data_IF_971353622742
#
_entry.id   IF_971353622742
#
_cell.length_a   1.000
_cell.length_b   1.000
_cell.length_c   1.000
_cell.angle_alpha   90.00
_cell.angle_beta   90.00
_cell.angle_gamma   90.00
#
_symmetry.space_group_name_H-M   'P 1'
#
loop_
_entity.id
_entity.type
_entity.pdbx_description
1 polymer ?
#
# COMPACT_ATOMS: atom_id res chain seq x y z
N UNK A 1 -4.69 7.99 4.89
CA UNK A 1 -3.85 6.78 3.66
C UNK A 1 -4.55 5.43 3.41
N UNK A 2 -3.69 4.66 3.99
CA UNK A 2 -4.53 3.72 4.77
C UNK A 2 -6.03 3.15 3.99
N UNK A 3 -6.41 3.39 5.21
CA UNK A 3 -8.18 3.57 5.01
C UNK A 3 -8.85 3.81 3.83
N UNK A 4 -8.19 4.97 3.29
CA UNK A 4 -8.46 5.46 1.88
C UNK A 4 -8.43 4.25 0.79
N UNK A 5 -6.92 3.99 0.38
CA UNK A 5 -6.72 3.26 0.00
C UNK A 5 -7.52 1.75 -0.06
N UNK A 6 -7.77 0.68 1.06
CA UNK A 6 -8.82 -0.20 1.39
C UNK A 6 -10.04 0.34 0.77
N UNK A 7 -10.44 1.23 0.94
CA UNK A 7 -11.33 1.74 0.46
C UNK A 7 -11.97 1.51 -1.16
N UNK A 8 -11.05 2.66 -1.55
CA UNK A 8 -10.93 2.53 -3.12
C UNK A 8 -10.13 1.32 -3.88
N UNK A 9 -9.33 0.68 -3.21
CA UNK A 9 -9.14 -0.90 -3.90
C UNK A 9 -10.28 -2.15 -3.76
N UNK A 10 -11.09 -2.11 -2.65
CA UNK A 10 -12.38 -2.96 -2.76
C UNK A 10 -13.55 -2.23 -3.54
N UNK A 11 -13.21 -1.06 -4.13
CA UNK A 11 -14.07 -0.69 -5.34
C UNK A 11 -13.25 -1.10 -6.54
N UNK A 12 -12.36 -1.87 -6.31
CA UNK A 12 -11.66 -2.26 -8.22
C UNK A 12 -10.94 -0.81 -8.81
N UNK A 13 -10.54 0.03 -7.81
CA UNK A 13 -9.90 1.34 -8.28
C UNK A 13 -8.53 0.71 -7.35
N UNK A 14 -7.58 1.30 -8.48
CA UNK A 14 -6.13 1.17 -8.04
C UNK A 14 -5.59 2.35 -7.27
N UNK A 15 -4.73 2.05 -6.56
CA UNK A 15 -4.66 3.61 -6.11
C UNK A 15 -2.69 3.38 -5.98
N UNK A 16 -2.49 4.58 -6.08
CA UNK A 16 -1.42 5.96 -6.58
C UNK A 16 -0.87 6.22 -4.89
N UNK A 17 0.32 5.44 -4.06
CA UNK A 17 0.25 6.10 -3.12
C UNK A 17 1.42 6.00 -3.20
N UNK A 18 1.63 7.58 -1.96
CA UNK A 18 2.87 8.05 -2.12
C UNK A 18 3.89 7.82 -0.29
N UNK A 19 4.67 7.42 -0.71
CA UNK A 19 5.82 7.60 0.99
C UNK A 19 6.74 7.61 1.04
N UNK A 20 7.26 7.91 2.14
CA UNK A 20 9.17 8.50 2.50
C UNK A 20 9.56 7.03 3.69
N UNK A 21 10.87 6.83 3.12
CA UNK A 21 11.33 6.31 4.10
C UNK A 21 12.04 6.80 5.09
N UNK A 22 12.86 7.94 4.50
CA UNK A 22 13.64 8.88 5.38
C UNK A 22 12.98 10.12 4.91
N UNK A 23 14.24 11.33 5.52
CA UNK A 23 13.41 12.95 5.18
C UNK A 23 13.63 13.11 3.56
N UNK A 24 14.61 12.67 3.27
CA UNK A 24 14.72 12.89 1.81
C UNK A 24 14.38 12.50 0.61
N UNK A 25 14.09 11.04 0.73
CA UNK A 25 13.18 10.18 -0.56
C UNK A 25 11.80 9.65 -0.34
N UNK A 26 11.17 10.01 -1.38
CA UNK A 26 9.97 10.14 -1.85
C UNK A 26 9.38 8.75 -2.95
N UNK A 27 8.69 7.95 -2.51
CA UNK A 27 8.17 6.56 -3.36
C UNK A 27 7.03 7.37 -3.70
N UNK A 28 6.44 6.29 -4.98
CA UNK A 28 5.43 6.47 -5.33
C UNK A 28 5.00 4.90 -5.83
N UNK A 29 4.29 4.05 -4.99
CA UNK A 29 3.67 2.80 -5.74
C UNK A 29 2.22 2.52 -5.81
N UNK A 30 2.07 1.56 -6.25
CA UNK A 30 0.64 0.98 -7.42
C UNK A 30 0.18 0.03 -6.23
N UNK A 31 -1.00 0.16 -5.63
CA UNK A 31 -1.94 -0.58 -4.67
C UNK A 31 -2.96 -1.22 -5.23
N UNK A 32 -3.15 -2.34 -5.90
CA UNK A 32 -3.67 -3.13 -6.74
C UNK A 32 -4.82 -4.24 -5.67
N UNK A 33 -4.15 -4.08 -4.73
CA UNK A 33 -5.18 -5.58 -3.72
C UNK A 33 -4.78 -4.98 -2.59
N UNK A 34 -5.49 -6.21 -1.24
CA UNK A 34 -5.48 -5.86 0.23
C UNK A 34 -5.46 -7.30 0.62
N UNK A 35 -4.44 -7.70 1.41
CA UNK A 35 -4.49 -8.83 2.00
C UNK A 35 -5.13 -8.77 3.67
N UNK A 36 -5.67 -9.85 3.91
CA UNK A 36 -6.27 -10.01 5.55
C UNK A 36 -7.12 -11.28 5.39
N UNK A 37 -7.72 -11.39 6.83
CA UNK A 37 -8.21 -12.62 7.14
C UNK A 37 -9.44 -12.77 6.82
N UNK A 38 -10.25 -13.72 6.57
CA UNK A 38 -11.95 -13.75 6.98
C UNK A 38 -12.35 -14.42 7.45
N UNK A 39 -13.16 -13.89 8.18
CA UNK A 39 -13.63 -14.06 9.84
C UNK A 39 -15.59 -14.28 9.44
N UNK A 40 -16.01 -15.51 9.28
CA UNK A 40 -17.22 -15.48 8.96
C UNK A 40 -17.75 -15.11 7.46
N UNK A 41 -18.77 -14.05 7.43
CA UNK A 41 -19.15 -13.22 6.50
C UNK A 41 -18.30 -11.86 6.25
N UNK A 42 -17.10 -11.68 7.20
CA UNK A 42 -16.77 -10.53 7.62
C UNK A 42 -14.78 -10.62 6.56
N UNK A 43 -14.66 -9.43 6.30
CA UNK A 43 -12.75 -9.65 5.39
C UNK A 43 -12.38 -8.42 6.34
N UNK A 44 -11.47 -8.71 6.88
CA UNK A 44 -11.04 -8.25 8.32
C UNK A 44 -9.38 -7.91 7.09
N UNK A 45 -9.67 -6.79 5.89
CA UNK A 45 -8.03 -6.45 5.46
C UNK A 45 -7.13 -5.27 6.23
N UNK A 46 -5.86 -5.54 6.23
CA UNK A 46 -5.22 -4.65 7.10
C UNK A 46 -4.18 -4.86 6.09
N UNK A 47 -3.67 -5.40 5.01
CA UNK A 47 -2.26 -5.16 4.39
C UNK A 47 -2.87 -5.00 3.20
N UNK A 48 -2.18 -4.05 2.64
CA UNK A 48 -2.19 -3.49 1.12
C UNK A 48 -0.93 -4.06 0.31
N UNK A 49 -1.61 -4.56 -0.89
CA UNK A 49 -0.58 -5.53 -2.30
C UNK A 49 -0.34 -4.59 -3.00
N UNK A 50 1.24 -4.05 -3.49
CA UNK A 50 1.29 -3.13 -3.46
C UNK A 50 2.20 -3.75 -4.82
N UNK A 51 2.62 -2.95 -6.31
CA UNK A 51 3.49 -3.32 -7.18
C UNK A 51 4.28 -1.68 -7.14
N UNK A 52 5.76 -2.36 -7.06
CA UNK A 52 6.72 -1.38 -6.85
C UNK A 52 7.58 -0.96 -7.95
N UNK A 53 7.46 0.06 -8.47
CA UNK A 53 8.07 -0.19 -10.05
C UNK A 53 9.52 0.38 -9.98
N UNK A 54 10.19 0.88 -8.60
CA UNK A 54 11.57 1.24 -8.26
C UNK A 54 12.22 0.03 -8.09
N UNK A 55 12.15 -0.96 -7.87
CA UNK A 55 12.76 -2.29 -7.80
C UNK A 55 13.90 -2.72 -9.04
N UNK A 56 14.65 -3.02 -8.30
CA UNK A 56 15.77 -2.98 -9.38
C UNK A 56 16.36 -4.19 -10.44
N UNK A 57 15.74 -5.41 -9.86
CA UNK A 57 15.87 -7.07 -10.04
C UNK A 57 15.08 -7.49 -10.89
N UNK A 58 15.20 -8.25 -12.32
CA UNK A 58 14.28 -8.20 -13.67
C UNK A 58 13.69 -9.10 -13.34
N UNK A 59 13.02 -9.38 -12.11
CA UNK A 59 12.23 -11.12 -11.96
C UNK A 59 11.13 -10.18 -11.49
N UNK A 60 9.96 -10.56 -12.37
CA UNK A 60 8.50 -10.33 -11.52
C UNK A 60 8.12 -10.31 -10.31
N UNK A 61 8.89 -11.12 -9.28
CA UNK A 61 8.51 -11.38 -8.00
C UNK A 61 9.27 -9.92 -7.11
N UNK A 62 10.01 -9.13 -7.53
CA UNK A 62 10.74 -8.16 -7.03
C UNK A 62 10.14 -6.93 -6.88
N UNK A 63 8.54 -6.92 -8.04
CA UNK A 63 8.08 -5.58 -8.09
C UNK A 63 6.89 -5.66 -7.20
N UNK A 64 6.63 -6.82 -6.18
CA UNK A 64 5.61 -7.32 -5.26
C UNK A 64 6.15 -6.85 -4.00
N UNK A 65 5.31 -5.72 -3.30
CA UNK A 65 5.69 -5.26 -1.80
C UNK A 65 4.31 -5.30 -1.63
N UNK A 66 4.17 -5.73 0.25
CA UNK A 66 3.05 -5.66 1.11
C UNK A 66 3.74 -3.88 1.96
N UNK A 67 2.46 -3.59 2.60
CA UNK A 67 2.68 -2.18 3.27
C UNK A 67 1.43 -2.75 3.80
N UNK A 68 1.83 -2.75 5.42
CA UNK A 68 0.81 -2.77 6.83
C UNK A 68 1.17 -1.79 7.59
N UNK A 69 0.22 -0.97 8.01
CA UNK A 69 -0.12 0.04 9.18
C UNK A 69 0.65 -0.94 10.38
N UNK A 70 1.26 0.05 11.23
CA UNK A 70 1.90 0.15 12.18
C UNK A 70 1.28 0.85 13.42
N UNK A 71 0.90 -0.36 13.84
CA UNK A 71 -0.19 0.02 15.34
C UNK A 71 0.92 0.29 16.47
N UNK A 72 1.17 2.16 16.33
CA UNK A 72 1.87 2.66 17.55
C UNK A 72 0.30 2.78 18.31
N UNK A 73 0.67 2.79 19.51
CA UNK A 73 -0.28 2.90 21.03
C UNK A 73 -1.04 3.66 20.93
N UNK A 74 -2.59 3.42 21.42
CA UNK A 74 -3.63 4.62 21.48
C UNK A 74 -4.31 5.86 20.41
N UNK A 75 -3.68 6.10 19.29
CA UNK A 75 -3.56 6.72 18.20
C UNK A 75 -3.46 6.11 16.96
N UNK A 76 -4.20 6.05 16.42
CA UNK A 76 -4.10 5.13 14.75
C UNK A 76 -3.82 6.27 13.73
N UNK A 77 -3.30 7.21 14.56
CA UNK A 77 -3.02 8.31 13.65
C UNK A 77 -1.63 8.68 12.61
N UNK A 78 -1.28 8.12 12.99
CA UNK A 78 0.37 7.91 12.61
C UNK A 78 0.29 6.66 11.43
N UNK A 79 0.72 7.99 10.26
CA UNK A 79 0.91 7.06 8.61
C UNK A 79 2.02 6.68 8.44
N UNK A 80 2.61 6.10 9.42
CA UNK A 80 3.72 4.92 9.66
C UNK A 80 2.94 3.56 9.13
N UNK A 81 3.56 3.02 8.35
CA UNK A 81 3.46 1.59 7.82
C UNK A 81 4.68 0.64 7.79
N UNK A 82 4.60 -0.97 7.97
CA UNK A 82 5.96 -1.85 7.46
C UNK A 82 5.97 -1.79 5.66
N UNK A 83 6.96 -1.30 5.40
CA UNK A 83 6.57 -1.59 3.85
C UNK A 83 7.69 -2.78 3.61
N UNK A 84 6.93 -4.16 3.22
CA UNK A 84 8.03 -5.28 2.76
C UNK A 84 8.00 -5.34 0.99
N UNK A 85 9.22 -5.95 0.69
CA UNK A 85 9.41 -6.25 -0.53
C UNK A 85 10.48 -7.69 -0.93
N UNK A 86 10.28 -8.41 -1.51
CA UNK A 86 11.16 -9.91 -1.99
C UNK A 86 12.15 -9.72 -1.04
N UNK A 87 13.07 -8.69 -1.23
CA UNK A 87 14.66 -8.27 -0.78
C UNK A 87 14.70 -7.60 0.62
N UNK A 88 14.20 -6.72 1.26
CA UNK A 88 13.99 -5.86 2.09
C UNK A 88 12.71 -5.25 2.60
N UNK A 89 12.79 -5.00 4.13
CA UNK A 89 11.99 -4.86 5.23
C UNK A 89 12.18 -3.24 5.89
N UNK A 90 11.50 -2.56 5.92
CA UNK A 90 11.58 -0.87 6.38
C UNK A 90 10.36 0.41 6.82
N UNK A 91 10.73 0.53 7.63
CA UNK A 91 9.85 1.43 8.49
C UNK A 91 9.62 2.79 7.12
N UNK A 92 8.26 3.13 6.76
CA UNK A 92 7.87 3.96 5.94
C UNK A 92 6.70 5.11 6.70
N UNK A 93 6.77 6.37 5.94
CA UNK A 93 5.58 7.26 6.16
C UNK A 93 5.15 7.43 4.94
N UNK A 94 3.56 7.35 5.30
CA UNK A 94 3.16 7.52 4.03
C UNK A 94 2.54 9.01 4.16
N UNK A 95 2.90 9.08 2.77
CA UNK A 95 2.63 11.11 2.64
C UNK A 95 1.44 11.47 1.71
N UNK A 96 0.76 10.04 0.41
CA UNK A 96 -0.11 11.09 -0.30
C UNK A 96 -0.64 9.44 -0.90
N UNK A 97 -2.17 9.81 -1.31
CA UNK A 97 -3.12 8.65 -1.88
C UNK A 97 -3.79 9.28 -3.19
N UNK A 98 -3.72 8.77 -4.08
CA UNK A 98 -4.72 9.08 -5.36
C UNK A 98 -5.26 7.69 -5.86
N UNK A 99 -6.60 8.12 -6.16
CA UNK A 99 -7.21 6.77 -6.86
C UNK A 99 -7.08 6.76 -8.42
N UNK A 100 -7.04 5.88 -9.44
CA UNK A 100 -7.03 5.61 -10.61
C UNK A 100 -8.69 5.21 -10.89
N UNK A 101 -9.07 6.09 -11.48
CA UNK A 101 -10.51 5.85 -11.91
C UNK A 101 -10.57 5.37 -13.54
N UNK A 102 -10.75 4.35 -14.26
CA UNK A 102 -11.49 4.13 -15.19
C UNK A 102 -12.48 5.17 -15.52
N UNK A 103 -12.09 5.91 -16.90
CA UNK A 103 -13.18 6.64 -17.68
C UNK A 103 -13.62 5.64 -18.78
N UNK A 104 -14.42 6.05 -18.72
CA UNK A 104 -15.08 4.98 -20.29
C UNK A 104 -14.41 5.84 -21.66
N UNK A 105 -13.36 5.40 -22.83
CA UNK A 105 -13.06 5.95 -23.49
C UNK A 105 -14.45 6.93 -23.98
N UNK A 106 -14.25 8.19 -24.84
CA UNK A 106 -14.83 9.01 -25.53
C UNK A 106 -15.27 8.14 -26.71
#
# INVERSE_FOLDING_TARGET
>A
MHRFSKREVTRGRPVVLTFRQSCAVLYAVLVVGIEGRKIGRTFDGHTLLVVDSAEAEPVLAAYNARLTPIATGRSRLDGHAQYVTGFDQRKVVLTGAMSIRTMKPP
#
